data_IF_044878120885
#
_entry.id   IF_044878120885
#
_cell.length_a   1.000
_cell.length_b   1.000
_cell.length_c   1.000
_cell.angle_alpha   90.00
_cell.angle_beta   90.00
_cell.angle_gamma   90.00
#
_symmetry.space_group_name_H-M   'P 1'
#
loop_
_entity.id
_entity.type
_entity.pdbx_description
1 polymer ?
#
# COMPACT_ATOMS: atom_id res chain seq x y z
N UNK A 1 8.38 -2.91 15.43
CA UNK A 1 9.77 -2.85 15.85
C UNK A 1 10.85 -2.13 15.55
N UNK A 2 11.73 -2.83 14.05
CA UNK A 2 12.61 -2.05 13.61
C UNK A 2 12.35 -0.96 13.10
N UNK A 3 11.79 0.05 12.22
CA UNK A 3 11.46 0.96 12.22
C UNK A 3 11.47 1.76 13.60
N UNK A 4 10.54 1.35 14.41
CA UNK A 4 10.68 2.43 15.75
C UNK A 4 12.26 2.41 16.24
N UNK A 5 12.61 1.52 16.18
CA UNK A 5 14.55 1.58 17.01
C UNK A 5 15.15 2.66 16.19
N UNK A 6 14.78 2.47 14.83
CA UNK A 6 15.91 3.06 13.72
C UNK A 6 15.47 4.60 13.91
N UNK A 7 14.12 4.85 13.57
CA UNK A 7 13.61 6.26 14.12
C UNK A 7 13.95 6.93 15.32
N UNK A 8 13.91 6.53 16.69
CA UNK A 8 14.35 6.95 17.90
C UNK A 8 15.86 6.83 17.61
N UNK A 9 16.48 5.98 17.44
CA UNK A 9 18.27 5.68 17.35
C UNK A 9 18.59 7.18 16.33
N UNK A 10 18.05 7.48 15.29
CA UNK A 10 18.41 8.57 14.64
C UNK A 10 17.93 10.01 15.34
N UNK A 11 16.27 10.28 15.44
CA UNK A 11 16.21 11.01 16.20
C UNK A 11 16.78 11.48 17.72
N UNK A 12 17.58 10.77 18.39
CA UNK A 12 18.41 10.66 19.64
C UNK A 12 19.95 11.18 19.18
N UNK A 13 20.20 11.15 17.93
CA UNK A 13 21.36 11.17 16.92
C UNK A 13 22.62 10.47 17.47
N UNK A 14 22.28 8.88 17.77
CA UNK A 14 23.00 7.78 17.93
C UNK A 14 23.42 7.43 16.29
N UNK A 15 24.63 6.32 16.52
CA UNK A 15 25.24 5.80 14.81
C UNK A 15 23.69 4.90 15.18
N UNK A 16 23.61 3.99 13.71
CA UNK A 16 22.72 2.91 13.45
C UNK A 16 23.26 1.90 13.89
N UNK A 17 22.56 0.78 13.73
CA UNK A 17 22.43 -0.58 14.47
C UNK A 17 23.92 -1.57 13.47
N UNK A 18 24.54 -2.51 14.07
CA UNK A 18 25.42 -3.00 13.16
C UNK A 18 25.18 -3.40 12.02
N UNK A 19 23.71 -3.70 11.36
CA UNK A 19 23.20 -4.40 10.33
C UNK A 19 23.58 -3.15 9.22
N UNK A 20 23.24 -1.84 9.41
CA UNK A 20 22.80 -0.90 8.65
C UNK A 20 24.17 -0.96 7.67
N UNK A 21 25.29 -0.91 7.57
CA UNK A 21 26.22 -1.03 6.11
C UNK A 21 26.44 -1.83 5.48
N UNK A 22 26.36 -3.26 6.29
CA UNK A 22 25.46 -4.56 5.59
C UNK A 22 24.34 -3.89 4.14
N UNK A 23 23.34 -3.26 4.98
CA UNK A 23 21.75 -3.14 4.14
C UNK A 23 22.08 -1.98 3.08
N UNK A 24 23.22 -0.84 3.68
CA UNK A 24 23.69 0.11 2.71
C UNK A 24 24.21 -0.63 1.46
N UNK A 25 25.11 -0.88 1.42
CA UNK A 25 25.92 -1.74 0.34
C UNK A 25 25.02 -2.80 -0.05
N UNK A 26 24.06 -3.58 0.29
CA UNK A 26 23.47 -4.11 -0.65
C UNK A 26 22.34 -3.21 -0.97
N UNK A 27 22.03 -2.24 -1.09
CA UNK A 27 21.07 -1.52 -1.73
C UNK A 27 22.06 -1.01 -2.99
N UNK A 28 23.18 -0.99 -2.99
CA UNK A 28 23.70 -0.08 -4.02
C UNK A 28 24.04 -1.27 -5.60
N UNK A 29 23.36 -2.41 -4.80
CA UNK A 29 22.92 -3.73 -5.86
C UNK A 29 24.50 -4.13 -6.08
N UNK A 30 25.83 -3.57 -5.86
CA UNK A 30 27.27 -4.23 -5.42
C UNK A 30 27.18 -5.84 -5.79
N UNK A 31 26.45 -6.25 -4.54
CA UNK A 31 26.70 -7.71 -4.23
C UNK A 31 25.63 -8.21 -5.40
N UNK A 32 24.59 -7.75 -5.85
CA UNK A 32 23.38 -8.20 -6.59
C UNK A 32 22.60 -8.20 -6.08
N UNK A 33 21.06 -8.28 -6.16
CA UNK A 33 19.83 -7.86 -5.56
C UNK A 33 19.36 -9.56 -5.12
N UNK A 34 19.63 -10.14 -5.66
CA UNK A 34 19.07 -12.22 -5.50
C UNK A 34 19.64 -12.50 -3.82
N UNK A 35 20.89 -11.54 -3.38
CA UNK A 35 21.60 -12.22 -2.06
C UNK A 35 20.73 -11.48 -0.90
N UNK A 36 19.80 -11.14 -0.68
CA UNK A 36 19.17 -10.49 -0.21
C UNK A 36 19.01 -11.40 1.41
N UNK A 37 18.76 -12.60 1.39
CA UNK A 37 18.63 -14.05 2.57
C UNK A 37 19.75 -13.05 4.11
N UNK A 38 20.69 -12.40 3.81
CA UNK A 38 21.66 -11.40 4.69
C UNK A 38 21.55 -10.72 5.06
N UNK A 39 19.92 -9.70 4.49
CA UNK A 39 19.79 -8.54 5.07
C UNK A 39 18.99 -8.51 6.28
N UNK A 40 19.25 -7.87 7.40
CA UNK A 40 18.30 -8.16 8.49
C UNK A 40 17.35 -7.00 8.25
N UNK A 41 16.08 -6.92 8.59
CA UNK A 41 15.01 -5.89 8.67
C UNK A 41 15.70 -5.04 9.44
N UNK A 42 15.95 -5.22 10.69
CA UNK A 42 16.65 -3.91 11.34
C UNK A 42 17.94 -3.00 9.94
N UNK A 43 18.34 -3.26 9.71
CA UNK A 43 19.63 -3.01 8.79
C UNK A 43 18.82 -1.87 6.98
N UNK A 44 17.46 -2.56 7.17
CA UNK A 44 16.89 -1.77 6.22
C UNK A 44 15.95 -0.84 6.92
N UNK A 45 15.85 -1.20 7.97
CA UNK A 45 14.76 -0.12 8.34
C UNK A 45 16.06 1.42 9.20
N UNK A 46 17.37 0.94 9.27
CA UNK A 46 18.47 2.01 9.74
C UNK A 46 18.01 2.54 8.44
N UNK A 47 18.47 2.24 7.41
CA UNK A 47 18.51 2.56 5.87
C UNK A 47 17.25 3.59 5.81
N UNK A 48 16.21 3.27 5.66
CA UNK A 48 14.91 4.01 5.59
C UNK A 48 14.87 5.10 6.55
N UNK A 49 15.25 4.97 7.95
CA UNK A 49 14.96 5.75 8.78
C UNK A 49 15.81 7.22 8.21
N UNK A 50 17.02 7.18 7.34
CA UNK A 50 18.12 7.46 7.51
C UNK A 50 18.22 8.24 5.99
N UNK A 51 17.38 8.55 5.70
CA UNK A 51 16.96 8.70 3.49
C UNK A 51 17.73 9.66 3.60
N UNK A 52 18.34 11.02 4.17
CA UNK A 52 19.09 12.29 4.22
C UNK A 52 20.15 12.15 4.42
N UNK A 53 20.78 10.67 4.77
CA UNK A 53 22.25 10.51 5.27
C UNK A 53 23.06 9.86 4.29
N UNK A 54 24.43 9.56 3.37
CA UNK A 54 25.06 9.13 2.98
C UNK A 54 24.49 8.69 1.59
N UNK A 55 23.88 9.16 0.81
CA UNK A 55 23.20 9.39 -0.11
C UNK A 55 21.90 8.03 -0.74
N UNK A 56 21.65 7.86 0.82
CA UNK A 56 20.76 6.76 0.91
C UNK A 56 19.31 6.55 -0.02
N UNK A 57 18.63 7.57 -0.17
CA UNK A 57 17.53 8.13 -0.51
C UNK A 57 17.77 7.89 -2.13
N UNK A 58 19.03 8.11 -2.70
CA UNK A 58 19.56 8.21 -3.99
C UNK A 58 19.59 6.78 -4.50
N UNK A 59 20.28 5.86 -3.52
CA UNK A 59 20.67 4.61 -3.89
C UNK A 59 18.98 3.76 -3.66
N UNK A 60 18.43 4.25 -2.83
CA UNK A 60 17.30 3.51 -2.54
C UNK A 60 16.06 3.84 -4.25
N UNK A 61 16.59 5.04 -4.23
CA UNK A 61 15.73 5.45 -5.70
C UNK A 61 15.87 4.46 -7.17
N UNK A 62 17.36 4.09 -7.29
CA UNK A 62 17.80 3.40 -7.93
C UNK A 62 17.54 1.98 -7.75
N UNK A 63 17.64 1.56 -6.47
CA UNK A 63 17.59 0.28 -6.52
C UNK A 63 15.86 -0.10 -6.64
N UNK A 64 15.09 0.51 -6.23
CA UNK A 64 13.56 -0.04 -5.72
C UNK A 64 12.88 -0.82 -7.15
N UNK A 65 13.08 -0.39 -8.14
CA UNK A 65 12.63 -1.03 -9.46
C UNK A 65 13.37 -2.72 -9.88
N UNK A 66 14.67 -2.86 -9.06
CA UNK A 66 15.23 -4.24 -9.16
C UNK A 66 15.11 -5.16 -7.98
N UNK A 67 14.88 -4.56 -6.67
CA UNK A 67 14.80 -4.83 -5.77
C UNK A 67 13.32 -6.53 -5.35
N UNK A 68 13.94 -8.14 -5.53
CA UNK A 68 13.11 -8.96 -5.12
C UNK A 68 11.87 -8.89 -4.25
N UNK A 69 10.91 -9.20 -4.43
CA UNK A 69 9.91 -9.04 -3.57
C UNK A 69 9.82 -8.87 -2.06
N UNK A 70 9.94 -9.62 -1.17
CA UNK A 70 10.38 -10.13 -0.07
C UNK A 70 11.26 -8.68 0.61
N UNK A 71 12.71 -7.82 0.09
CA UNK A 71 13.45 -7.20 0.81
C UNK A 71 12.90 -5.69 -0.04
N UNK A 72 11.45 -5.65 -0.94
CA UNK A 72 11.48 -4.58 -1.47
C UNK A 72 10.11 -4.31 -0.40
N UNK A 73 8.96 -5.59 0.01
CA UNK A 73 8.06 -5.41 0.80
C UNK A 73 8.53 -4.54 2.31
N UNK A 74 9.85 -5.55 2.85
CA UNK A 74 10.42 -4.81 3.89
C UNK A 74 10.81 -3.63 3.84
N UNK A 75 11.10 -3.00 3.09
CA UNK A 75 11.65 -1.76 2.49
C UNK A 75 10.49 -0.76 2.71
N UNK A 76 9.00 -1.11 2.01
CA UNK A 76 8.39 -0.48 2.14
C UNK A 76 7.42 0.08 2.91
N UNK A 77 7.39 -1.16 3.99
CA UNK A 77 6.85 -1.24 5.62
C UNK A 77 7.64 -0.16 6.26
N UNK A 78 9.08 0.04 6.11
CA UNK A 78 10.31 1.05 6.93
C UNK A 78 9.53 2.58 6.29
N UNK A 79 9.20 2.62 5.13
CA UNK A 79 9.15 3.87 4.24
C UNK A 79 7.72 4.44 4.35
N UNK A 80 7.17 3.62 5.32
CA UNK A 80 5.88 3.85 5.66
C UNK A 80 5.81 4.74 6.92
N UNK A 81 6.66 5.09 7.74
CA UNK A 81 7.13 5.65 8.91
C UNK A 81 8.00 6.81 8.88
N UNK A 82 8.24 7.18 7.32
CA UNK A 82 9.34 8.04 6.72
C UNK A 82 8.83 9.01 5.95
N UNK A 83 9.51 10.80 5.62
CA UNK A 83 8.79 11.65 4.76
C UNK A 83 9.82 10.71 3.57
N UNK A 84 9.38 10.76 2.82
CA UNK A 84 10.17 10.10 0.98
C UNK A 84 10.28 10.87 0.12
N UNK A 85 11.10 10.99 -0.65
CA UNK A 85 11.07 12.26 -1.37
C UNK A 85 10.60 11.70 -2.94
N UNK A 86 10.60 12.87 -3.89
CA UNK A 86 10.25 12.87 -5.20
C UNK A 86 10.66 11.44 -6.00
N UNK A 87 12.08 11.45 -5.55
CA UNK A 87 12.88 10.00 -6.53
C UNK A 87 12.12 8.82 -5.85
N UNK A 88 12.08 8.60 -4.99
CA UNK A 88 11.77 7.65 -4.14
C UNK A 88 10.21 7.12 -4.37
N UNK A 89 9.07 8.33 -4.28
CA UNK A 89 8.26 8.08 -4.76
C UNK A 89 7.86 7.95 -6.43
N UNK A 90 8.58 8.11 -6.96
CA UNK A 90 8.44 8.26 -8.79
C UNK A 90 8.69 6.47 -8.64
N UNK A 91 9.78 6.69 -8.19
CA UNK A 91 10.58 5.12 -8.39
C UNK A 91 9.31 3.78 -7.73
N UNK A 92 8.60 4.36 -7.12
CA UNK A 92 7.92 3.16 -6.34
C UNK A 92 6.33 3.46 -7.48
N UNK A 93 5.95 4.73 -7.72
CA UNK A 93 4.83 4.93 -8.54
C UNK A 93 5.08 3.79 -10.20
N UNK A 94 6.70 4.26 -10.65
CA UNK A 94 6.90 3.45 -11.92
C UNK A 94 6.91 1.72 -11.66
N UNK A 95 7.39 1.31 -10.15
CA UNK A 95 7.00 0.07 -9.89
C UNK A 95 5.39 -0.56 -9.82
N UNK A 96 4.46 -0.03 -9.75
CA UNK A 96 3.80 -0.04 -9.36
C UNK A 96 2.83 -0.24 -10.88
N UNK A 97 3.02 0.84 -11.74
CA UNK A 97 2.73 0.87 -13.00
C UNK A 97 3.02 -0.67 -13.65
N UNK A 98 4.44 -0.87 -13.69
CA UNK A 98 5.04 -2.38 -14.00
C UNK A 98 3.89 -3.02 -13.49
N UNK A 99 3.49 -3.62 -12.36
CA UNK A 99 3.07 -4.57 -11.69
C UNK A 99 1.72 -4.68 -12.02
N UNK A 100 0.64 -3.33 -12.00
CA UNK A 100 -0.48 -3.47 -12.79
C UNK A 100 -0.34 -3.49 -13.98
N UNK A 101 0.52 -3.66 -15.39
CA UNK A 101 0.73 -3.69 -16.69
C UNK A 101 1.26 -5.13 -17.08
N UNK A 102 1.27 -5.96 -15.83
CA UNK A 102 2.45 -6.80 -15.62
C UNK A 102 1.23 -7.81 -15.02
N UNK A 103 0.26 -7.51 -14.80
CA UNK A 103 -1.05 -8.11 -13.87
C UNK A 103 -1.85 -9.35 -15.17
N UNK A 104 -1.53 -10.37 -14.54
CA UNK A 104 -2.67 -11.53 -15.19
C UNK A 104 -3.39 -11.16 -16.28
N UNK A 105 -2.49 -11.80 -17.59
CA UNK A 105 -3.70 -12.53 -18.86
C UNK A 105 -4.83 -13.58 -18.30
N UNK A 106 -5.79 -13.45 -19.04
CA UNK A 106 -6.85 -14.29 -18.32
C UNK A 106 -6.37 -15.84 -17.99
N UNK A 107 -5.53 -16.36 -18.45
CA UNK A 107 -5.18 -17.31 -18.13
C UNK A 107 -3.72 -17.96 -17.71
N UNK A 108 -3.18 -16.83 -16.95
CA UNK A 108 -1.98 -17.07 -16.26
C UNK A 108 -2.59 -17.39 -14.77
N UNK A 109 -1.44 -18.51 -13.86
CA UNK A 109 -1.81 -19.18 -12.93
C UNK A 109 -2.04 -18.24 -11.71
N UNK A 110 -2.78 -18.49 -10.82
CA UNK A 110 -3.16 -17.48 -9.77
C UNK A 110 -2.23 -17.05 -8.56
N UNK A 111 -0.83 -17.71 -8.83
CA UNK A 111 0.54 -17.20 -8.08
C UNK A 111 1.04 -16.25 -8.44
N UNK A 112 0.21 -15.46 -10.16
CA UNK A 112 1.12 -14.31 -10.68
C UNK A 112 0.06 -13.18 -10.17
N UNK A 113 -1.09 -13.66 -9.62
CA UNK A 113 -1.72 -11.81 -9.53
C UNK A 113 -1.83 -11.88 -8.39
N UNK A 114 -1.48 -12.74 -7.41
CA UNK A 114 -1.00 -12.86 -6.22
C UNK A 114 0.34 -12.18 -5.85
N UNK A 115 1.21 -12.14 -7.15
CA UNK A 115 2.58 -11.73 -7.16
C UNK A 115 2.10 -9.81 -7.07
N UNK A 116 1.24 -9.76 -8.05
CA UNK A 116 1.09 -7.76 -8.82
C UNK A 116 0.65 -7.55 -7.25
N UNK A 117 -0.56 -8.22 -6.70
CA UNK A 117 -0.70 -7.40 -5.59
C UNK A 117 -0.38 -7.23 -4.33
N UNK A 118 0.32 -8.31 -4.22
CA UNK A 118 1.78 -7.78 -3.07
C UNK A 118 2.24 -6.62 -3.13
N UNK A 119 2.87 -6.31 -4.65
CA UNK A 119 3.93 -5.57 -5.03
C UNK A 119 2.87 -4.02 -5.01
N UNK A 120 1.81 -4.15 -5.76
CA UNK A 120 1.02 -3.22 -5.24
C UNK A 120 1.00 -2.36 -3.85
N UNK A 121 0.21 -3.77 -3.03
CA UNK A 121 0.07 -3.27 -1.64
C UNK A 121 1.08 -2.33 -1.09
N UNK A 122 2.66 -3.37 -0.83
CA UNK A 122 3.81 -2.84 -0.52
C UNK A 122 3.91 -1.11 -1.54
N UNK A 123 3.69 -1.06 -2.16
CA UNK A 123 3.99 0.19 -3.01
C UNK A 123 2.96 1.49 -2.07
N UNK A 124 1.52 0.96 -1.99
CA UNK A 124 0.84 2.09 -1.51
C UNK A 124 1.41 2.28 -0.14
N UNK A 125 1.69 1.05 0.72
CA UNK A 125 2.09 1.26 1.86
C UNK A 125 3.48 2.48 1.93
N UNK A 126 4.26 1.64 1.13
CA UNK A 126 5.73 2.88 0.96
C UNK A 126 5.39 4.51 0.73
N UNK A 127 4.20 4.82 -0.50
CA UNK A 127 3.98 6.33 -0.57
C UNK A 127 2.70 6.86 0.00
N UNK A 128 2.02 5.98 1.04
CA UNK A 128 1.49 6.49 2.75
C UNK A 128 2.02 7.79 2.87
N UNK A 129 3.17 7.86 3.39
CA UNK A 129 3.91 9.12 3.81
C UNK A 129 4.01 9.76 3.17
N UNK A 130 4.10 9.80 1.72
CA UNK A 130 5.16 10.86 0.46
C UNK A 130 4.36 12.36 0.88
N UNK A 131 5.46 13.54 0.83
CA UNK A 131 5.10 15.06 1.04
C UNK A 131 3.94 15.10 -0.07
N UNK A 132 4.14 14.26 -1.46
CA UNK A 132 3.32 14.14 -2.90
C UNK A 132 1.96 13.18 -2.64
N UNK A 133 0.97 13.39 -2.03
CA UNK A 133 -0.23 12.92 -1.92
C UNK A 133 -0.86 12.76 -3.61
N UNK A 134 -0.33 13.29 -4.67
CA UNK A 134 -0.78 13.35 -5.82
C UNK A 134 0.03 12.15 -6.57
N UNK A 135 1.24 11.60 -6.08
CA UNK A 135 1.61 10.39 -7.14
C UNK A 135 0.27 8.91 -6.06
N UNK A 136 0.44 9.42 -4.47
CA UNK A 136 -0.36 8.94 -4.19
C UNK A 136 -1.65 8.29 -4.60
N UNK A 137 -2.06 9.52 -4.70
CA UNK A 137 -3.96 9.50 -5.28
C UNK A 137 -3.48 8.49 -7.11
N UNK A 138 -3.06 9.00 -7.57
CA UNK A 138 -2.66 8.15 -9.15
C UNK A 138 -2.78 7.21 -9.01
N UNK A 139 -1.50 6.29 -8.09
CA UNK A 139 -1.65 4.92 -7.61
C UNK A 139 -2.89 4.05 -7.57
N UNK A 140 -3.48 4.74 -6.26
CA UNK A 140 -4.67 4.27 -6.06
C UNK A 140 -5.79 4.39 -7.25
N UNK A 141 -5.64 5.65 -7.56
CA UNK A 141 -6.97 5.36 -9.03
C UNK A 141 -6.76 4.33 -9.62
N UNK A 142 -5.46 4.07 -10.80
CA UNK A 142 -4.59 3.33 -11.59
C UNK A 142 -5.00 1.74 -10.89
N UNK A 143 -4.84 1.60 -9.66
CA UNK A 143 -4.75 0.34 -8.77
C UNK A 143 -6.44 0.02 -9.06
N UNK A 144 -7.62 0.24 -8.48
CA UNK A 144 -8.93 0.41 -7.92
C UNK A 144 -9.61 -0.01 -9.32
N UNK A 145 -9.17 0.68 -10.97
CA UNK A 145 -8.96 0.41 -12.33
C UNK A 145 -8.96 -0.89 -12.54
N UNK A 146 -7.72 -2.11 -12.11
CA UNK A 146 -7.09 -2.75 -12.51
C UNK A 146 -7.81 -4.04 -11.33
N UNK A 147 -7.37 -5.20 -12.08
CA UNK A 147 -7.86 -6.28 -11.20
C UNK A 147 -7.34 -6.34 -9.66
N UNK A 148 -6.23 -6.14 -9.42
CA UNK A 148 -5.31 -5.78 -8.38
C UNK A 148 -6.25 -5.15 -7.38
N UNK A 149 -6.95 -4.15 -7.60
CA UNK A 149 -8.30 -3.24 -6.39
C UNK A 149 -9.09 -4.48 -6.34
N UNK A 150 -9.03 -5.77 -6.67
CA UNK A 150 -10.22 -6.30 -5.79
C UNK A 150 -9.66 -7.15 -4.93
N UNK A 151 -8.42 -7.10 -4.83
CA UNK A 151 -7.61 -8.13 -3.64
C UNK A 151 -7.79 -7.63 -2.57
N UNK A 152 -7.99 -8.20 -1.45
CA UNK A 152 -8.40 -8.10 0.18
C UNK A 152 -6.90 -7.39 0.69
N UNK A 153 -5.84 -7.77 0.57
CA UNK A 153 -4.69 -6.97 1.20
C UNK A 153 -4.43 -5.45 0.42
N UNK A 154 -4.51 -5.62 -0.69
CA UNK A 154 -4.63 -4.14 -1.66
C UNK A 154 -5.58 -3.17 -0.78
N UNK A 155 -7.09 -3.81 -0.39
CA UNK A 155 -7.88 -2.92 0.10
C UNK A 155 -7.94 -2.42 1.62
N UNK A 156 -7.52 -3.53 2.33
CA UNK A 156 -7.27 -3.31 3.89
C UNK A 156 -6.07 -2.47 3.71
N UNK A 157 -4.80 -1.99 2.94
CA UNK A 157 -3.63 -1.17 2.60
C UNK A 157 -3.85 -0.09 2.93
N UNK A 158 -5.06 0.32 1.84
CA UNK A 158 -5.99 1.62 1.25
C UNK A 158 -6.53 2.02 2.55
N UNK A 159 -7.40 1.30 3.22
CA UNK A 159 -7.90 1.26 4.33
C UNK A 159 -7.41 1.75 5.33
N UNK A 160 -6.19 1.20 5.58
CA UNK A 160 -5.30 1.09 6.65
C UNK A 160 -4.41 2.11 6.46
N UNK A 161 -4.24 2.98 5.41
CA UNK A 161 -2.34 3.82 5.40
C UNK A 161 -3.25 4.69 4.30
N UNK A 162 -3.51 4.65 3.77
CA UNK A 162 -4.25 5.86 2.81
C UNK A 162 -5.60 6.01 2.76
N UNK A 163 -5.82 5.83 3.68
CA UNK A 163 -7.47 6.20 4.01
C UNK A 163 -7.77 7.61 3.48
N UNK A 164 -6.60 8.65 4.05
CA UNK A 164 -7.12 10.03 3.22
C UNK A 164 -7.10 10.42 1.74
N UNK A 165 -7.05 9.63 0.80
CA UNK A 165 -7.09 9.29 -0.33
C UNK A 165 -8.95 9.22 -0.51
N UNK A 166 -9.20 8.47 0.34
CA UNK A 166 -11.03 8.29 0.37
C UNK A 166 -12.00 9.67 1.21
N UNK A 167 -11.35 10.65 1.20
CA UNK A 167 -11.47 12.06 1.05
C UNK A 167 -12.19 12.57 -0.18
N UNK A 168 -11.65 12.41 -1.41
CA UNK A 168 -12.12 12.36 -2.79
C UNK A 168 -13.36 11.43 -2.94
N UNK A 169 -14.12 12.22 -4.32
CA UNK A 169 -15.09 11.58 -3.99
C UNK A 169 -15.08 10.27 -5.08
N UNK A 170 -14.63 10.27 -5.82
CA UNK A 170 -14.38 9.57 -7.36
C UNK A 170 -13.36 8.39 -6.33
N UNK A 171 -12.35 8.59 -5.88
CA UNK A 171 -11.73 7.51 -5.27
C UNK A 171 -12.31 6.30 -4.47
N UNK A 172 -13.32 7.39 -3.22
CA UNK A 172 -14.42 6.82 -2.53
C UNK A 172 -15.24 5.68 -3.27
N UNK A 173 -15.58 6.35 -4.68
CA UNK A 173 -16.57 5.48 -5.36
C UNK A 173 -15.94 4.25 -5.68
N UNK A 174 -14.82 4.54 -6.26
CA UNK A 174 -13.81 3.18 -7.00
C UNK A 174 -14.10 2.58 -6.07
N UNK A 175 -12.95 2.78 -4.82
CA UNK A 175 -12.91 1.71 -3.62
C UNK A 175 -14.12 1.01 -3.35
N UNK A 176 -15.08 1.39 -2.94
CA UNK A 176 -16.27 0.91 -2.21
C UNK A 176 -16.92 0.00 -3.32
N UNK A 177 -16.47 0.49 -4.85
CA UNK A 177 -17.11 -0.61 -5.77
C UNK A 177 -16.92 -1.70 -5.80
N UNK A 178 -15.36 -1.45 -5.82
CA UNK A 178 -14.14 -2.79 -5.82
C UNK A 178 -14.06 -3.79 -4.05
N UNK A 179 -14.09 -2.93 -3.20
CA UNK A 179 -14.34 -3.85 -1.77
C UNK A 179 -15.75 -4.49 -1.92
N UNK A 180 -16.68 -3.90 -2.77
CA UNK A 180 -18.03 -4.55 -3.20
C UNK A 180 -17.82 -5.81 -4.02
N UNK A 181 -16.73 -5.67 -4.80
CA UNK A 181 -16.39 -6.90 -5.44
C UNK A 181 -15.67 -8.29 -4.72
N UNK A 182 -14.45 -7.57 -3.92
CA UNK A 182 -13.97 -8.41 -3.08
C UNK A 182 -13.95 -9.69 -3.38
N UNK A 183 -13.20 -10.63 -3.48
CA UNK A 183 -13.02 -12.23 -3.66
C UNK A 183 -13.61 -12.53 -1.85
N UNK A 184 -12.85 -11.89 -1.07
CA UNK A 184 -13.00 -12.34 0.02
C UNK A 184 -14.52 -11.93 0.68
N UNK A 185 -15.21 -11.66 0.03
CA UNK A 185 -16.82 -11.51 0.71
C UNK A 185 -17.15 -10.74 1.84
N UNK A 186 -18.48 -11.39 2.29
CA UNK A 186 -18.79 -10.41 3.31
C UNK A 186 -18.12 -9.70 4.51
N UNK A 187 -16.88 -11.39 4.91
CA UNK A 187 -16.33 -10.58 6.16
C UNK A 187 -15.35 -9.37 5.74
N UNK A 188 -15.09 -9.90 4.75
CA UNK A 188 -13.80 -8.59 4.56
C UNK A 188 -14.20 -7.42 4.34
N UNK A 189 -15.68 -7.18 3.56
CA UNK A 189 -15.97 -6.38 3.11
C UNK A 189 -16.63 -5.27 5.07
N UNK A 190 -17.12 -5.85 5.68
CA UNK A 190 -17.22 -5.70 7.25
C UNK A 190 -16.14 -5.18 8.42
N UNK A 191 -15.66 -5.79 7.99
CA UNK A 191 -13.81 -5.43 8.92
C UNK A 191 -13.07 -4.00 8.17
N UNK A 192 -13.10 -4.07 6.97
CA UNK A 192 -12.59 -2.68 6.78
C UNK A 192 -13.67 -1.72 6.25
N UNK A 193 -15.01 -1.84 6.29
CA UNK A 193 -15.86 -0.95 6.72
C UNK A 193 -15.86 -0.83 8.28
N UNK A 194 -15.52 -1.66 8.81
CA UNK A 194 -15.63 -1.34 10.58
C UNK A 194 -14.69 -0.03 11.22
N UNK A 195 -13.58 -0.70 10.11
CA UNK A 195 -12.41 0.07 10.11
C UNK A 195 -12.39 1.54 10.12
N UNK A 196 -12.69 1.66 8.71
CA UNK A 196 -13.02 2.93 8.27
C UNK A 196 -14.35 3.71 9.10
N UNK A 197 -14.93 3.08 9.64
CA UNK A 197 -16.37 4.07 10.15
C UNK A 197 -15.71 4.88 11.52
N UNK A 198 -14.43 4.21 12.41
CA UNK A 198 -14.29 4.98 13.58
C UNK A 198 -13.06 5.99 13.24
N UNK A 199 -12.75 6.13 11.67
CA UNK A 199 -11.70 7.45 11.77
C UNK A 199 -13.01 8.24 11.71
N UNK A 200 -12.38 9.65 12.13
CA UNK A 200 -13.32 11.14 12.49
C UNK A 200 -13.53 11.45 10.76
N UNK A 201 -15.11 12.29 10.52
CA UNK A 201 -14.94 12.78 9.31
C UNK A 201 -15.52 11.64 8.37
N UNK A 202 -14.59 10.84 7.95
CA UNK A 202 -15.22 9.29 7.22
C UNK A 202 -16.84 8.92 6.51
N UNK A 203 -16.89 8.37 8.06
CA UNK A 203 -18.55 7.83 8.33
C UNK A 203 -19.75 8.07 7.54
N UNK A 204 -20.13 9.56 7.69
CA UNK A 204 -21.30 10.18 6.68
C UNK A 204 -20.81 10.06 5.39
N UNK A 205 -19.54 10.52 4.85
CA UNK A 205 -19.16 10.17 2.90
C UNK A 205 -18.98 8.74 2.68
N UNK A 206 -18.53 7.84 3.73
CA UNK A 206 -19.01 6.44 3.65
C UNK A 206 -20.45 5.85 2.97
N UNK A 207 -20.75 6.76 3.94
CA UNK A 207 -22.82 5.70 4.49
C UNK A 207 -23.52 6.91 2.88
N UNK A 208 -22.77 7.47 2.92
CA UNK A 208 -23.66 8.67 1.46
C UNK A 208 -23.24 7.89 0.18
N UNK A 209 -22.36 7.62 0.38
CA UNK A 209 -21.42 6.75 -1.10
C UNK A 209 -22.00 5.31 -1.58
N UNK A 210 -22.46 4.99 -0.28
CA UNK A 210 -22.91 3.33 -0.24
C UNK A 210 -24.49 3.34 -0.37
N UNK A 211 -25.10 4.62 -0.56
CA UNK A 211 -26.55 4.76 -0.59
C UNK A 211 -26.76 4.98 -2.13
N UNK A 212 -25.72 5.83 -2.22
CA UNK A 212 -25.49 6.52 -3.91
C UNK A 212 -25.48 5.20 -5.02
N UNK A 213 -24.40 4.54 -4.66
CA UNK A 213 -24.06 3.19 -5.17
C UNK A 213 -25.14 2.31 -5.83
N UNK A 214 -26.29 2.12 -4.54
CA UNK A 214 -27.62 1.50 -4.49
C UNK A 214 -28.58 2.31 -5.25
N UNK A 215 -28.46 3.38 -5.34
CA UNK A 215 -29.53 4.11 -6.27
C UNK A 215 -29.11 4.44 -7.52
N UNK A 216 -27.62 4.28 -7.87
CA UNK A 216 -27.53 4.42 -9.48
C UNK A 216 -27.15 3.47 -9.99
N UNK A 217 -27.75 2.09 -9.96
CA UNK A 217 -27.65 1.04 -10.52
C UNK A 217 -26.23 0.53 -11.07
N UNK A 218 -25.05 0.98 -10.40
CA UNK A 218 -23.43 1.39 -10.74
C UNK A 218 -22.92 -0.15 -10.28
N UNK A 219 -23.46 -1.17 -9.55
CA UNK A 219 -23.28 -2.26 -9.24
C UNK A 219 -24.49 -3.44 -9.08
N UNK A 220 -23.54 -4.46 -9.38
CA UNK A 220 -23.93 -6.11 -9.72
C UNK A 220 -25.07 -6.31 -8.37
N UNK A 221 -25.68 -7.41 -8.75
CA UNK A 221 -26.95 -8.14 -7.43
C UNK A 221 -26.17 -8.61 -6.53
N UNK A 222 -25.10 -9.05 -6.62
CA UNK A 222 -23.91 -10.00 -5.87
C UNK A 222 -23.35 -8.33 -4.93
N UNK A 223 -22.73 -7.36 -5.85
CA UNK A 223 -22.28 -6.48 -4.64
C UNK A 223 -23.21 -5.41 -4.12
N UNK A 224 -24.73 -5.63 -4.45
CA UNK A 224 -25.99 -4.78 -3.93
C UNK A 224 -26.19 -5.29 -2.97
N UNK A 225 -26.11 -7.02 -2.75
CA UNK A 225 -26.42 -7.83 -1.24
C UNK A 225 -25.84 -7.67 -0.20
N UNK A 226 -24.12 -7.46 -1.07
CA UNK A 226 -23.06 -7.21 0.58
C UNK A 226 -23.69 -5.83 0.55
N UNK A 227 -23.38 -4.63 0.13
CA UNK A 227 -23.96 -3.60 0.85
C UNK A 227 -25.58 -3.60 1.55
N UNK A 228 -26.54 -4.24 0.88
CA UNK A 228 -27.46 -4.07 2.02
C UNK A 228 -27.33 -4.87 3.19
N UNK A 229 -26.61 -6.04 2.96
CA UNK A 229 -26.39 -6.91 3.82
C UNK A 229 -25.69 -5.61 5.42
N UNK A 230 -24.27 -5.11 4.96
CA UNK A 230 -23.63 -4.45 5.82
C UNK A 230 -24.43 -2.90 6.35
N UNK A 231 -25.53 -2.54 5.64
CA UNK A 231 -26.55 -1.57 5.92
C UNK A 231 -27.25 -1.95 7.15
N UNK A 232 -27.94 -3.20 7.18
CA UNK A 232 -28.67 -3.58 7.94
C UNK A 232 -28.13 -4.25 8.90
N UNK A 233 -26.60 -4.61 9.32
CA UNK A 233 -26.54 -4.70 10.76
C UNK A 233 -25.78 -3.48 11.15
N UNK A 234 -25.59 -2.48 10.61
CA UNK A 234 -25.97 -1.08 11.45
C UNK A 234 -26.93 -0.87 11.88
N UNK A 235 -28.37 -1.15 11.60
CA UNK A 235 -29.65 -0.75 12.07
C UNK A 235 -29.55 -1.99 13.41
N UNK A 236 -29.15 -3.04 13.78
CA UNK A 236 -29.36 -3.79 14.47
C UNK A 236 -28.38 -3.84 16.02
N UNK A 237 -27.72 -2.50 15.74
CA UNK A 237 -26.72 -2.22 17.14
C UNK A 237 -26.51 -0.65 17.24
#
# INVERSE_FOLDING_TARGET
MASFHAIIAKKLNQSPSQYYTHAADYFTGNTGFEQWNFVGLQGIADVAARLDEKNNASTLAKAIPQLPITPFAALCSCLENEAIDSDISTALGIRLEHALQNGTPENAPESDGVAAANIVAAVIRGLSHSDDQSILLVAIDSTLENEAGNNVEVLATIAGRAWQCLEDTETRRAFLQSLARCNAGQGAFDNIMADLMFIPGLRKPLLTELRHLLDSNNCSTAQTSIINRFLQSLQTH
#
